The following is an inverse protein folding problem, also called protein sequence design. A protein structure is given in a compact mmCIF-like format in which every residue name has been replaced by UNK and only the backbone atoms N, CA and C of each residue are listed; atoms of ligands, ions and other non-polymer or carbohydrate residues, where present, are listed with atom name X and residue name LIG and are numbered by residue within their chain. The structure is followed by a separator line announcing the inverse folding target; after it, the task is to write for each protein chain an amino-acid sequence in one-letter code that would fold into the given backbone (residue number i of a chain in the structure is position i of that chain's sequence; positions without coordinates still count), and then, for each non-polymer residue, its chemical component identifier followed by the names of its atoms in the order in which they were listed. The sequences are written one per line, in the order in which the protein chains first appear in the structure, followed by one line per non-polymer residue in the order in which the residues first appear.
data_IF_957447022767
#
_entry.id   IF_957447022767
#
_cell.length_a   1.000
_cell.length_b   1.000
_cell.length_c   1.000
_cell.angle_alpha   90.00
_cell.angle_beta   90.00
_cell.angle_gamma   90.00
#
_symmetry.space_group_name_H-M   'P 1'
#
loop_
_entity.id
_entity.type
_entity.pdbx_description
1 polymer ?
#
# COMPACT_ATOMS: atom_id res chain seq x y z
N UNK A 13 -17.47 8.46 -8.76
CA UNK A 13 -16.12 8.86 -8.38
C UNK A 13 -14.99 8.34 -9.29
N UNK A 14 -14.04 7.62 -8.67
CA UNK A 14 -12.83 7.17 -9.30
C UNK A 14 -12.83 5.70 -9.67
N UNK A 15 -11.62 5.14 -9.82
CA UNK A 15 -11.44 3.78 -10.33
C UNK A 15 -11.57 2.72 -9.24
N UNK A 16 -10.92 2.96 -8.12
CA UNK A 16 -11.08 2.09 -6.96
C UNK A 16 -12.51 2.06 -6.50
N UNK A 17 -13.10 3.24 -6.27
CA UNK A 17 -14.49 3.31 -5.81
C UNK A 17 -15.38 2.43 -6.66
N UNK A 18 -15.33 2.61 -7.99
CA UNK A 18 -16.14 1.82 -8.90
C UNK A 18 -15.85 0.31 -8.72
N UNK A 19 -14.58 -0.08 -8.75
CA UNK A 19 -14.25 -1.50 -8.57
C UNK A 19 -14.79 -2.07 -7.25
N UNK A 20 -14.64 -1.31 -6.14
CA UNK A 20 -15.15 -1.74 -4.84
C UNK A 20 -16.66 -1.92 -4.89
N UNK A 21 -17.37 -0.95 -5.48
CA UNK A 21 -18.80 -1.13 -5.73
C UNK A 21 -19.08 -2.40 -6.55
N UNK A 22 -18.25 -2.64 -7.58
CA UNK A 22 -18.43 -3.81 -8.44
C UNK A 22 -18.36 -5.10 -7.65
N UNK A 23 -17.44 -5.21 -6.69
CA UNK A 23 -17.34 -6.42 -5.88
C UNK A 23 -18.21 -6.34 -4.63
N UNK A 24 -18.88 -5.22 -4.42
CA UNK A 24 -19.84 -5.04 -3.34
C UNK A 24 -19.30 -4.55 -2.03
N UNK A 25 -18.00 -4.37 -1.91
CA UNK A 25 -17.40 -3.80 -0.71
C UNK A 25 -17.15 -2.29 -0.85
N UNK A 26 -18.13 -1.52 -1.33
CA UNK A 26 -17.90 -0.07 -1.38
C UNK A 26 -17.78 0.51 0.01
N UNK A 27 -18.48 -0.09 0.99
CA UNK A 27 -18.37 0.36 2.38
C UNK A 27 -16.93 0.69 2.75
N UNK A 28 -15.98 -0.07 2.25
CA UNK A 28 -14.62 0.10 2.69
C UNK A 28 -13.82 1.13 1.88
N UNK A 29 -14.46 1.90 1.00
CA UNK A 29 -13.66 2.82 0.21
C UNK A 29 -12.99 3.84 1.12
N UNK A 30 -13.79 4.61 1.87
CA UNK A 30 -13.22 5.65 2.72
C UNK A 30 -12.21 5.03 3.66
N UNK A 31 -12.65 4.03 4.41
CA UNK A 31 -11.73 3.31 5.28
C UNK A 31 -10.44 3.02 4.52
N UNK A 32 -10.52 2.29 3.39
CA UNK A 32 -9.31 1.89 2.67
C UNK A 32 -8.46 3.09 2.30
N UNK A 33 -9.10 4.16 1.82
CA UNK A 33 -8.31 5.33 1.44
C UNK A 33 -7.69 5.98 2.67
N UNK A 34 -8.52 6.31 3.66
CA UNK A 34 -8.01 7.05 4.81
C UNK A 34 -6.77 6.40 5.42
N UNK A 35 -6.49 5.14 5.10
CA UNK A 35 -5.22 4.53 5.44
C UNK A 35 -4.31 4.33 4.24
N UNK A 36 -4.55 5.08 3.18
CA UNK A 36 -3.60 5.16 2.10
C UNK A 36 -3.61 3.99 1.15
N UNK A 37 -4.69 3.19 1.15
CA UNK A 37 -5.00 2.32 0.02
C UNK A 37 -5.90 3.08 -0.93
N UNK A 38 -5.29 3.96 -1.71
CA UNK A 38 -6.08 4.85 -2.54
C UNK A 38 -5.96 4.53 -4.02
N UNK A 39 -5.02 3.68 -4.42
CA UNK A 39 -4.74 3.45 -5.84
C UNK A 39 -5.03 2.02 -6.18
N UNK A 40 -6.03 1.80 -7.03
CA UNK A 40 -6.32 0.44 -7.45
C UNK A 40 -5.05 -0.28 -7.87
N UNK A 41 -4.07 0.46 -8.43
CA UNK A 41 -2.87 -0.20 -8.91
C UNK A 41 -2.17 -0.84 -7.75
N UNK A 42 -2.17 -0.15 -6.62
CA UNK A 42 -1.45 -0.59 -5.44
C UNK A 42 -2.38 -1.08 -4.37
N UNK A 43 -3.65 -1.37 -4.70
CA UNK A 43 -4.47 -2.04 -3.72
C UNK A 43 -4.02 -3.47 -3.49
N UNK A 44 -3.20 -4.03 -4.37
CA UNK A 44 -3.01 -5.47 -4.38
C UNK A 44 -2.04 -5.94 -3.31
N UNK A 45 -1.35 -5.00 -2.65
CA UNK A 45 -0.43 -5.32 -1.59
C UNK A 45 -1.13 -5.65 -0.27
N UNK A 46 -2.40 -5.26 -0.09
CA UNK A 46 -3.01 -5.34 1.24
C UNK A 46 -2.81 -6.72 1.74
N UNK A 47 -2.48 -6.83 3.01
CA UNK A 47 -2.18 -8.08 3.69
C UNK A 47 -3.20 -8.28 4.77
N UNK A 48 -3.38 -9.54 5.17
CA UNK A 48 -4.38 -9.84 6.19
C UNK A 48 -4.27 -8.89 7.35
N UNK A 49 -3.04 -8.73 7.87
CA UNK A 49 -2.86 -7.86 9.03
C UNK A 49 -3.26 -6.43 8.70
N UNK A 50 -2.99 -5.96 7.47
CA UNK A 50 -3.41 -4.60 7.12
C UNK A 50 -4.91 -4.44 7.29
N UNK A 51 -5.72 -5.40 6.86
CA UNK A 51 -7.14 -5.17 7.03
C UNK A 51 -7.51 -5.22 8.48
N UNK A 52 -6.90 -6.15 9.23
CA UNK A 52 -7.14 -6.18 10.67
C UNK A 52 -6.90 -4.80 11.25
N UNK A 53 -5.73 -4.22 10.95
CA UNK A 53 -5.36 -2.91 11.48
C UNK A 53 -6.32 -1.81 11.03
N UNK A 54 -6.81 -1.91 9.80
CA UNK A 54 -7.54 -0.82 9.18
C UNK A 54 -8.97 -0.77 9.70
N UNK A 55 -9.39 -1.83 10.38
CA UNK A 55 -10.69 -2.00 10.96
C UNK A 55 -11.69 -2.73 10.07
N UNK A 56 -11.22 -3.34 8.97
CA UNK A 56 -12.02 -4.28 8.21
C UNK A 56 -12.03 -5.56 9.02
N UNK A 57 -12.92 -5.59 10.02
CA UNK A 57 -12.97 -6.56 11.10
C UNK A 57 -13.79 -7.81 10.77
N UNK A 58 -14.81 -7.72 9.91
CA UNK A 58 -15.60 -8.90 9.56
C UNK A 58 -14.75 -9.92 8.80
N UNK A 59 -14.59 -11.11 9.39
CA UNK A 59 -13.70 -12.07 8.76
C UNK A 59 -14.22 -12.41 7.37
N UNK A 60 -15.54 -12.57 7.23
CA UNK A 60 -16.18 -12.75 5.94
C UNK A 60 -15.71 -11.72 4.92
N UNK A 61 -15.89 -10.45 5.23
CA UNK A 61 -15.41 -9.44 4.31
C UNK A 61 -13.88 -9.51 4.16
N UNK A 62 -13.13 -9.77 5.23
CA UNK A 62 -11.68 -9.86 5.03
C UNK A 62 -11.37 -10.90 3.96
N UNK A 63 -11.88 -12.12 4.13
CA UNK A 63 -11.70 -13.20 3.15
C UNK A 63 -12.13 -12.74 1.76
N UNK A 64 -13.36 -12.19 1.66
CA UNK A 64 -13.94 -11.78 0.38
C UNK A 64 -13.10 -10.72 -0.34
N UNK A 65 -12.85 -9.59 0.33
CA UNK A 65 -12.00 -8.55 -0.24
C UNK A 65 -10.69 -9.16 -0.70
N UNK A 66 -10.07 -9.99 0.15
CA UNK A 66 -8.77 -10.56 -0.19
C UNK A 66 -8.84 -11.38 -1.46
N UNK A 67 -9.85 -12.24 -1.56
CA UNK A 67 -10.07 -13.05 -2.76
C UNK A 67 -10.24 -12.18 -4.01
N UNK A 68 -11.15 -11.19 -3.93
CA UNK A 68 -11.37 -10.21 -4.98
C UNK A 68 -10.08 -9.56 -5.47
N UNK A 69 -9.23 -9.13 -4.53
CA UNK A 69 -7.93 -8.53 -4.83
C UNK A 69 -7.04 -9.53 -5.56
N UNK A 70 -7.06 -10.79 -5.12
CA UNK A 70 -6.31 -11.84 -5.79
C UNK A 70 -6.76 -11.90 -7.23
N UNK A 71 -8.08 -11.83 -7.47
CA UNK A 71 -8.61 -11.88 -8.83
C UNK A 71 -8.21 -10.62 -9.59
N UNK A 72 -8.26 -9.47 -8.93
CA UNK A 72 -7.90 -8.22 -9.57
C UNK A 72 -6.48 -8.32 -10.06
N UNK A 73 -5.61 -8.98 -9.27
CA UNK A 73 -4.21 -9.13 -9.63
C UNK A 73 -4.07 -10.02 -10.85
N UNK A 74 -4.69 -11.20 -10.81
CA UNK A 74 -4.69 -12.08 -11.98
C UNK A 74 -5.28 -11.37 -13.18
N UNK A 75 -6.24 -10.48 -12.92
CA UNK A 75 -6.97 -9.82 -13.99
C UNK A 75 -6.04 -8.93 -14.80
N UNK A 76 -5.24 -8.11 -14.12
CA UNK A 76 -4.36 -7.17 -14.80
C UNK A 76 -3.62 -7.80 -16.00
N UNK A 77 -3.43 -9.12 -15.98
CA UNK A 77 -2.93 -9.90 -17.15
C UNK A 77 -3.01 -9.12 -18.46
N UNK A 112 17.03 6.20 -4.68
CA UNK A 112 17.07 7.42 -5.44
C UNK A 112 15.72 8.09 -5.18
N UNK A 113 15.70 9.40 -5.35
CA UNK A 113 14.42 10.08 -5.42
C UNK A 113 13.61 9.53 -6.57
N UNK A 114 14.29 9.25 -7.68
CA UNK A 114 13.67 8.80 -8.92
C UNK A 114 12.67 7.67 -8.64
N UNK A 115 13.12 6.62 -7.93
CA UNK A 115 12.32 5.43 -7.62
C UNK A 115 11.02 5.75 -6.87
N UNK A 116 11.06 6.74 -5.98
CA UNK A 116 9.88 7.16 -5.24
C UNK A 116 8.76 7.58 -6.18
N UNK A 117 9.08 8.41 -7.17
CA UNK A 117 8.14 8.72 -8.23
C UNK A 117 7.55 7.47 -8.90
N UNK A 118 8.40 6.50 -9.25
CA UNK A 118 7.91 5.29 -9.92
C UNK A 118 6.76 4.63 -9.17
N UNK A 119 6.79 4.64 -7.84
CA UNK A 119 5.69 4.02 -7.09
C UNK A 119 4.68 5.05 -6.60
N UNK A 120 4.75 6.26 -7.11
CA UNK A 120 3.81 7.33 -6.77
C UNK A 120 3.99 7.67 -5.30
N UNK A 121 5.23 7.60 -4.82
CA UNK A 121 5.50 7.90 -3.42
C UNK A 121 6.41 9.10 -3.24
N UNK A 122 6.33 10.04 -4.17
CA UNK A 122 7.22 11.19 -4.20
C UNK A 122 7.15 12.02 -2.94
N UNK A 123 5.97 12.13 -2.32
CA UNK A 123 5.85 12.96 -1.12
C UNK A 123 6.91 12.58 -0.11
N UNK A 124 7.18 11.27 -0.02
CA UNK A 124 8.07 10.75 0.99
C UNK A 124 9.53 11.01 0.69
N UNK A 125 9.85 11.60 -0.47
CA UNK A 125 11.25 11.86 -0.83
C UNK A 125 11.85 12.75 0.24
N UNK A 126 11.11 13.79 0.60
CA UNK A 126 11.52 14.65 1.70
C UNK A 126 11.94 13.80 2.89
N UNK A 127 11.01 12.94 3.38
CA UNK A 127 11.29 12.10 4.55
C UNK A 127 12.62 11.38 4.41
N UNK A 128 12.79 10.67 3.29
CA UNK A 128 13.95 9.81 3.09
C UNK A 128 15.23 10.62 3.16
N UNK A 129 15.26 11.78 2.51
CA UNK A 129 16.49 12.57 2.56
C UNK A 129 16.70 13.10 3.97
N UNK A 130 15.65 13.63 4.61
CA UNK A 130 15.82 14.14 5.97
C UNK A 130 16.39 13.09 6.92
N UNK A 131 16.08 11.81 6.66
CA UNK A 131 16.48 10.68 7.48
C UNK A 131 17.74 10.00 7.01
N UNK A 132 18.32 10.44 5.89
CA UNK A 132 19.59 9.94 5.39
C UNK A 132 19.46 8.50 4.93
N UNK A 133 18.44 8.28 4.12
CA UNK A 133 18.20 7.03 3.40
C UNK A 133 18.40 7.21 1.91
N UNK A 134 19.41 7.97 1.48
CA UNK A 134 19.65 8.13 0.04
C UNK A 134 20.12 6.82 -0.64
N UNK A 135 21.05 6.08 -0.04
CA UNK A 135 21.55 4.88 -0.69
C UNK A 135 20.56 3.74 -0.72
N UNK A 136 20.39 3.18 -1.91
CA UNK A 136 19.67 1.91 -2.06
C UNK A 136 20.12 0.82 -1.08
N UNK A 137 21.43 0.70 -0.79
CA UNK A 137 21.84 -0.30 0.21
C UNK A 137 20.98 -0.16 1.46
N UNK A 138 20.96 1.05 2.03
CA UNK A 138 20.22 1.26 3.26
C UNK A 138 18.73 0.96 3.04
N UNK A 139 18.16 1.43 1.92
CA UNK A 139 16.78 1.11 1.55
C UNK A 139 16.55 -0.38 1.55
N UNK A 140 17.50 -1.14 1.00
CA UNK A 140 17.32 -2.58 0.86
C UNK A 140 16.95 -3.24 2.18
N UNK A 141 17.54 -2.78 3.29
CA UNK A 141 17.32 -3.41 4.59
C UNK A 141 16.35 -2.63 5.48
N UNK A 142 15.60 -1.70 4.90
CA UNK A 142 14.59 -0.94 5.63
C UNK A 142 13.54 -1.85 6.25
N UNK A 143 13.29 -1.69 7.55
CA UNK A 143 12.12 -2.33 8.16
C UNK A 143 10.87 -1.54 7.85
N UNK A 144 9.72 -2.17 8.05
CA UNK A 144 8.51 -1.37 7.90
C UNK A 144 8.48 -0.34 9.01
N UNK A 145 8.88 -0.73 10.23
CA UNK A 145 9.05 0.29 11.26
C UNK A 145 9.99 1.38 10.79
N UNK A 146 11.17 1.02 10.30
CA UNK A 146 12.05 2.08 9.81
C UNK A 146 11.27 3.02 8.90
N UNK A 147 10.50 2.47 7.94
CA UNK A 147 9.67 3.33 7.10
C UNK A 147 8.71 4.13 7.95
N UNK A 148 8.01 3.44 8.86
CA UNK A 148 7.10 4.16 9.74
C UNK A 148 7.84 5.22 10.49
N UNK A 149 9.01 4.87 11.04
CA UNK A 149 9.75 5.71 11.97
C UNK A 149 10.27 6.99 11.33
N UNK A 150 10.49 7.00 10.01
CA UNK A 150 11.00 8.18 9.34
C UNK A 150 9.86 9.09 8.94
N UNK A 151 8.63 8.66 9.19
CA UNK A 151 7.46 9.49 9.05
C UNK A 151 6.49 9.13 7.94
N UNK A 152 6.59 7.93 7.36
CA UNK A 152 5.51 7.49 6.49
C UNK A 152 4.42 6.87 7.33
N UNK A 153 3.40 7.67 7.69
CA UNK A 153 2.41 7.21 8.67
C UNK A 153 1.45 6.23 8.04
N UNK A 154 0.82 6.61 6.93
CA UNK A 154 -0.28 5.81 6.36
C UNK A 154 0.14 4.38 6.06
N UNK A 155 -0.48 3.45 6.77
CA UNK A 155 -0.34 1.99 6.68
C UNK A 155 -0.20 1.54 5.22
N UNK A 156 -1.16 1.97 4.39
CA UNK A 156 -1.17 1.74 2.95
C UNK A 156 0.07 2.20 2.19
N UNK A 157 0.30 3.52 2.15
CA UNK A 157 1.57 4.05 1.64
C UNK A 157 2.73 3.20 2.08
N UNK A 158 2.90 3.12 3.41
CA UNK A 158 4.06 2.42 3.97
C UNK A 158 4.07 0.97 3.51
N UNK A 159 2.89 0.39 3.29
CA UNK A 159 2.84 -0.92 2.62
C UNK A 159 3.42 -0.81 1.22
N UNK A 160 2.95 0.16 0.44
CA UNK A 160 3.34 0.28 -0.96
C UNK A 160 4.84 0.36 -1.06
N UNK A 161 5.45 1.09 -0.16
CA UNK A 161 6.87 1.35 -0.28
C UNK A 161 7.66 0.16 0.26
N UNK A 162 7.17 -0.49 1.31
CA UNK A 162 7.91 -1.62 1.87
C UNK A 162 7.92 -2.76 0.88
N UNK A 163 6.80 -3.05 0.26
CA UNK A 163 6.79 -4.16 -0.66
C UNK A 163 7.49 -3.84 -1.99
N UNK A 164 7.63 -2.56 -2.37
CA UNK A 164 8.40 -2.21 -3.56
C UNK A 164 9.89 -2.50 -3.36
N UNK A 165 10.39 -2.24 -2.15
CA UNK A 165 11.74 -2.61 -1.76
C UNK A 165 11.94 -4.12 -1.90
N UNK A 166 11.05 -4.90 -1.27
CA UNK A 166 11.15 -6.36 -1.34
C UNK A 166 11.27 -6.83 -2.77
N UNK A 167 10.35 -6.36 -3.61
CA UNK A 167 10.41 -6.53 -5.05
C UNK A 167 11.81 -6.25 -5.57
N UNK A 168 12.38 -5.10 -5.21
CA UNK A 168 13.68 -4.73 -5.76
C UNK A 168 14.77 -5.65 -5.23
N UNK A 169 14.54 -6.32 -4.11
CA UNK A 169 15.49 -7.34 -3.69
C UNK A 169 15.63 -8.42 -4.78
N UNK A 170 14.49 -8.92 -5.29
CA UNK A 170 14.45 -9.87 -6.43
C UNK A 170 14.43 -9.12 -7.76
#
# INVERSE_FOLDING_TARGET
GPGSEFELRRQACGRLAVWLSMIGLAQYYKVLVDNGYENIDFITDITWEDLQEIGITKLGHQKKLMLAVRKLAELQKAEYSKYPSGSGSGENLYFQSGSGSGSPEYPLFVTVGDWLDSIKMGQYKSNFMAAGFTTFDLISRMSIDDIRRIGVILIGHQRRIVSSIQTLRLHMMHIQEKGFHV
#
